data_IF_239644113262
#
_entry.id   IF_239644113262
#
_cell.length_a   1.000
_cell.length_b   1.000
_cell.length_c   1.000
_cell.angle_alpha   90.00
_cell.angle_beta   90.00
_cell.angle_gamma   90.00
#
_symmetry.space_group_name_H-M   'P 1'
#
loop_
_entity.id
_entity.type
_entity.pdbx_description
1 polymer ?
#
# COMPACT_ATOMS: atom_id res chain seq x y z
N UNK A 1 22.99 -0.05 -27.02
CA UNK A 1 22.46 0.63 -25.90
C UNK A 1 21.11 0.29 -26.04
N UNK A 2 20.18 -0.04 -25.44
CA UNK A 2 18.92 0.19 -25.01
C UNK A 2 18.08 1.23 -24.95
N UNK A 3 17.18 1.53 -26.10
CA UNK A 3 16.42 2.31 -25.65
C UNK A 3 15.21 2.17 -24.53
N UNK A 4 15.47 2.75 -23.79
CA UNK A 4 14.57 3.16 -22.66
C UNK A 4 13.35 3.53 -22.99
N UNK A 5 12.49 3.21 -23.96
CA UNK A 5 11.40 3.73 -24.48
C UNK A 5 10.39 3.99 -23.11
N UNK A 6 10.32 5.94 -23.03
CA UNK A 6 9.56 6.03 -22.63
C UNK A 6 8.60 5.22 -21.93
N UNK A 7 8.49 4.99 -20.59
CA UNK A 7 7.58 4.22 -20.05
C UNK A 7 6.09 4.97 -19.83
N UNK A 8 4.99 4.78 -20.28
CA UNK A 8 3.80 5.03 -20.08
C UNK A 8 3.16 5.83 -18.45
N UNK A 9 3.09 6.51 -17.94
CA UNK A 9 2.44 6.93 -17.03
C UNK A 9 1.77 5.56 -16.04
N UNK A 10 0.99 5.20 -16.49
CA UNK A 10 -0.11 4.17 -16.81
C UNK A 10 1.30 2.69 -16.53
N UNK A 11 1.56 2.54 -16.72
CA UNK A 11 2.91 1.14 -16.47
C UNK A 11 4.02 1.66 -15.67
N UNK A 12 3.93 3.22 -15.10
CA UNK A 12 4.68 3.29 -13.44
C UNK A 12 3.85 3.22 -12.56
N UNK A 13 2.79 3.75 -12.76
CA UNK A 13 1.41 3.30 -11.84
C UNK A 13 1.22 1.71 -11.55
N UNK A 14 1.18 0.92 -12.52
CA UNK A 14 1.15 -0.28 -12.67
C UNK A 14 2.16 -0.99 -11.85
N UNK A 15 3.71 -0.72 -11.78
CA UNK A 15 4.20 -1.42 -11.27
C UNK A 15 4.48 -1.04 -9.55
N UNK A 16 4.12 0.52 -9.26
CA UNK A 16 4.12 0.79 -7.86
C UNK A 16 3.30 0.51 -7.58
N UNK A 17 1.66 0.26 -8.11
CA UNK A 17 0.61 -0.33 -7.47
C UNK A 17 0.69 -1.90 -6.81
N UNK A 18 1.30 -3.50 -7.77
CA UNK A 18 2.07 -3.91 -7.62
C UNK A 18 2.45 -3.87 -6.21
N UNK A 19 3.78 -2.76 -6.10
CA UNK A 19 4.82 -3.22 -5.24
C UNK A 19 4.23 -3.40 -3.92
N UNK A 20 2.93 -2.34 -3.75
CA UNK A 20 2.07 -1.85 -2.91
C UNK A 20 1.10 -2.97 -2.38
N UNK A 21 0.84 -3.56 -3.13
CA UNK A 21 -0.17 -4.53 -2.99
C UNK A 21 0.43 -5.86 -2.54
N UNK A 22 2.26 -5.89 -2.75
CA UNK A 22 2.96 -6.91 -2.49
C UNK A 22 3.50 -6.83 -1.10
N UNK A 23 3.82 -5.51 -0.50
CA UNK A 23 4.32 -4.96 0.61
C UNK A 23 3.46 -5.33 1.68
N UNK A 24 1.96 -5.41 1.29
CA UNK A 24 0.81 -5.43 2.24
C UNK A 24 0.94 -6.96 2.40
N UNK A 25 0.82 -7.89 1.30
CA UNK A 25 1.07 -9.33 1.77
C UNK A 25 1.70 -10.07 2.60
N UNK A 26 2.78 -9.45 1.95
CA UNK A 26 4.53 -9.92 2.70
C UNK A 26 4.40 -9.07 3.97
N UNK A 27 3.64 -8.34 4.75
CA UNK A 27 4.19 -7.76 5.73
C UNK A 27 2.82 -8.26 6.65
N UNK A 28 1.70 -8.74 6.50
CA UNK A 28 0.60 -8.97 6.57
C UNK A 28 0.80 -10.46 6.91
N UNK A 29 1.85 -11.31 6.27
CA UNK A 29 2.09 -12.71 6.32
C UNK A 29 2.95 -13.04 7.21
N UNK A 30 4.04 -12.18 7.13
CA UNK A 30 5.34 -11.72 8.32
C UNK A 30 4.57 -12.09 9.44
N UNK A 31 3.78 -10.81 10.03
CA UNK A 31 3.20 -10.47 11.35
C UNK A 31 2.39 -11.68 12.00
N UNK A 32 1.44 -11.99 10.80
CA UNK A 32 0.29 -12.98 11.38
C UNK A 32 1.45 -14.32 11.97
N UNK A 33 2.37 -14.52 11.22
CA UNK A 33 3.28 -15.73 11.84
C UNK A 33 3.68 -15.34 13.39
N UNK A 34 4.05 -14.38 13.55
CA UNK A 34 4.82 -13.52 14.91
C UNK A 34 4.17 -13.20 15.68
N UNK A 35 3.16 -12.37 15.74
CA UNK A 35 2.74 -11.36 16.85
C UNK A 35 1.14 -11.21 16.60
N UNK A 36 0.12 -12.11 15.89
CA UNK A 36 -1.11 -12.08 15.46
C UNK A 36 -1.42 -10.95 14.34
N UNK A 37 -2.70 -11.09 14.29
CA UNK A 37 -3.41 -10.21 13.20
C UNK A 37 -2.87 -8.72 13.06
N UNK A 38 -2.43 -8.31 11.58
CA UNK A 38 -2.39 -6.61 11.28
C UNK A 38 -3.80 -6.04 10.66
N UNK A 39 -3.99 -5.04 10.97
CA UNK A 39 -5.40 -4.07 10.53
C UNK A 39 -4.35 -4.27 9.04
N UNK A 40 -5.30 -4.08 8.30
CA UNK A 40 -5.00 -3.77 6.84
C UNK A 40 -6.46 -4.11 5.90
N UNK A 41 -6.79 -3.11 4.96
CA UNK A 41 -7.71 -3.62 3.95
C UNK A 41 -7.89 -2.01 2.93
N UNK A 42 -9.15 -2.39 2.04
CA UNK A 42 -8.94 -1.45 1.12
C UNK A 42 -10.66 -0.75 1.37
N UNK A 43 -10.43 0.41 0.81
CA UNK A 43 -11.67 1.32 0.95
C UNK A 43 -11.51 2.27 -0.55
N UNK A 44 -12.87 2.16 -0.83
CA UNK A 44 -13.42 3.27 -2.16
C UNK A 44 -13.18 4.70 -2.14
N UNK A 45 -12.03 5.48 -3.10
CA UNK A 45 -12.01 6.45 -3.11
C UNK A 45 -12.41 7.50 -4.29
N UNK A 46 -13.60 7.21 -4.58
CA UNK A 46 -14.04 7.94 -5.88
C UNK A 46 -13.75 7.50 -7.52
N UNK A 47 -14.03 7.62 -8.29
CA UNK A 47 -13.46 7.66 -9.78
C UNK A 47 -12.96 6.07 -10.28
N UNK A 48 -13.19 4.84 -9.44
CA UNK A 48 -12.92 3.87 -9.78
C UNK A 48 -12.00 3.98 -9.37
N UNK A 49 -11.45 4.40 -8.47
CA UNK A 49 -9.89 4.12 -7.14
C UNK A 49 -10.21 3.63 -6.12
N UNK A 50 -9.35 3.19 -5.38
CA UNK A 50 -9.58 2.51 -4.06
C UNK A 50 -7.81 2.70 -3.74
N UNK A 51 -8.16 3.24 -2.14
CA UNK A 51 -6.65 3.26 -1.64
C UNK A 51 -6.86 1.50 -0.70
N UNK A 52 -5.82 0.69 -0.94
CA UNK A 52 -5.03 -0.32 0.06
C UNK A 52 -4.20 0.73 1.15
N UNK A 53 -4.22 -0.36 2.36
CA UNK A 53 -3.78 0.20 3.36
C UNK A 53 -3.54 -0.73 4.82
N UNK A 54 -2.44 -0.49 5.31
CA UNK A 54 -2.17 -1.50 6.56
C UNK A 54 -1.32 -0.33 7.77
N UNK A 55 -1.20 -1.07 8.29
CA UNK A 55 -1.36 -0.59 9.94
C UNK A 55 0.65 -1.07 10.65
N UNK A 56 1.19 -0.28 9.88
CA UNK A 56 2.50 -0.45 10.48
C UNK A 56 3.01 -0.18 12.28
N UNK A 57 3.67 -0.80 12.71
CA UNK A 57 3.91 -0.07 13.90
C UNK A 57 5.04 1.45 13.80
N UNK A 58 4.77 2.11 12.59
CA UNK A 58 5.40 3.32 12.79
C UNK A 58 4.16 4.19 12.20
N UNK A 59 3.06 3.53 12.11
CA UNK A 59 1.77 4.22 11.48
C UNK A 59 1.23 3.68 10.47
N UNK A 60 -0.28 3.97 10.16
CA UNK A 60 -1.15 3.64 8.99
C UNK A 60 -0.28 4.23 7.96
N UNK A 61 -0.04 3.43 6.59
CA UNK A 61 -0.24 3.54 5.52
C UNK A 61 -1.23 3.31 4.44
N UNK A 62 -1.00 3.81 3.32
CA UNK A 62 -1.84 3.58 2.20
C UNK A 62 -1.41 3.82 0.81
N UNK A 63 -2.14 3.44 -0.31
CA UNK A 63 -1.55 3.53 -1.80
C UNK A 63 -3.10 3.77 -2.33
N UNK A 64 -3.31 4.41 -2.88
CA UNK A 64 -4.43 4.74 -4.51
C UNK A 64 -4.06 3.42 -5.42
N UNK A 65 -4.83 2.55 -5.58
CA UNK A 65 -4.88 2.07 -6.93
C UNK A 65 -5.78 1.72 -7.70
N UNK A 66 -5.96 1.45 -9.17
CA UNK A 66 -7.57 1.51 -9.48
C UNK A 66 -8.50 0.02 -9.21
N UNK A 67 -9.74 0.25 -8.52
CA UNK A 67 -10.47 -0.66 -8.10
C UNK A 67 -10.34 -2.00 -8.48
N UNK A 68 -10.18 -1.98 -9.91
CA UNK A 68 -9.99 -3.60 -10.69
C UNK A 68 -8.66 -4.14 -10.42
N UNK A 69 -7.78 -3.59 -9.29
CA UNK A 69 -6.52 -3.63 -8.93
C UNK A 69 -6.26 -4.42 -8.05
N UNK A 70 -7.64 -4.21 -6.91
CA UNK A 70 -7.37 -4.74 -5.74
C UNK A 70 -7.87 -6.18 -5.70
N UNK A 71 -7.03 -7.11 -4.77
CA UNK A 71 -7.36 -8.08 -4.91
C UNK A 71 -8.17 -8.81 -3.92
N UNK A 72 -8.90 -9.78 -4.11
CA UNK A 72 -9.78 -10.32 -3.03
C UNK A 72 -9.69 -10.62 -1.90
N UNK A 73 -8.06 -10.99 -1.12
CA UNK A 73 -7.57 -11.30 -0.33
C UNK A 73 -7.25 -10.17 1.22
N UNK A 74 -7.81 -8.85 0.23
CA UNK A 74 -7.60 -7.69 1.22
C UNK A 74 -9.21 -7.40 0.85
N UNK A 75 -9.28 -7.38 2.62
CA UNK A 75 -10.67 -7.15 2.49
C UNK A 75 -11.01 -6.01 2.90
N UNK A 76 -12.48 -5.55 2.31
CA UNK A 76 -12.86 -3.99 2.15
C UNK A 76 -13.23 -3.71 4.09
N UNK A 77 -12.25 -2.29 4.41
CA UNK A 77 -12.39 -1.97 5.43
C UNK A 77 -11.99 -0.76 5.49
N UNK A 78 -13.16 0.48 6.34
CA UNK A 78 -12.57 2.03 6.84
C UNK A 78 -11.35 2.57 6.83
N UNK A 79 -10.78 2.47 6.65
CA UNK A 79 -9.58 3.24 7.78
C UNK A 79 -9.42 4.04 8.97
N UNK A 80 -9.11 3.71 9.54
CA UNK A 80 -8.71 4.60 10.50
C UNK A 80 -7.56 5.94 10.45
N UNK A 81 -8.37 6.51 9.46
CA UNK A 81 -7.10 7.68 8.69
C UNK A 81 -7.19 8.59 9.89
N UNK A 82 -5.65 8.69 9.85
CA UNK A 82 -5.18 9.95 11.12
C UNK A 82 -5.13 11.59 10.07
N UNK A 83 -5.24 11.81 9.06
CA UNK A 83 -4.80 12.96 7.94
C UNK A 83 -3.77 12.94 7.79
N UNK A 84 -2.68 12.14 7.91
CA UNK A 84 -1.39 11.86 7.12
C UNK A 84 -1.48 12.68 6.05
N UNK A 85 -0.17 13.02 5.28
CA UNK A 85 0.38 13.61 4.49
C UNK A 85 1.00 12.33 3.57
N UNK A 86 1.82 12.76 2.11
CA UNK A 86 2.62 11.79 1.69
C UNK A 86 3.80 11.71 2.47
N UNK A 87 3.98 12.76 2.68
CA UNK A 87 5.64 13.05 3.29
C UNK A 87 5.47 12.36 4.51
N UNK A 88 4.69 12.51 5.32
CA UNK A 88 4.58 11.96 6.79
C UNK A 88 4.22 10.03 6.65
N UNK A 89 3.26 10.11 5.77
CA UNK A 89 3.58 8.41 5.13
C UNK A 89 4.80 7.96 4.62
N UNK A 90 5.64 8.42 3.69
CA UNK A 90 7.04 8.26 3.31
C UNK A 90 7.43 7.87 4.62
N UNK A 91 7.73 8.85 5.46
CA UNK A 91 8.67 8.58 6.67
C UNK A 91 8.09 7.72 7.77
N UNK A 92 6.68 7.01 7.73
CA UNK A 92 6.32 5.81 8.27
C UNK A 92 6.95 4.86 7.60
N UNK A 93 7.20 4.88 6.23
CA UNK A 93 7.64 3.68 5.59
C UNK A 93 9.23 3.30 5.60
N UNK A 94 9.75 4.80 5.50
CA UNK A 94 11.39 4.67 5.35
C UNK A 94 11.40 4.36 7.43
N UNK A 95 10.83 4.43 8.20
CA UNK A 95 11.56 4.49 9.54
C UNK A 95 10.74 2.64 10.10
N UNK A 96 10.48 2.34 8.95
CA UNK A 96 9.42 0.84 9.47
C UNK A 96 10.65 -0.03 8.17
N UNK A 97 11.00 0.36 6.57
CA UNK A 97 12.43 -0.19 6.51
C UNK A 97 13.49 -0.08 6.60
N UNK A 98 13.70 0.94 7.30
CA UNK A 98 14.97 1.46 8.66
C UNK A 98 15.54 1.40 9.60
N UNK A 99 14.67 0.27 10.13
CA UNK A 99 14.52 0.72 11.93
C UNK A 99 16.04 1.10 12.43
N UNK A 100 16.21 1.90 13.28
CA UNK A 100 17.68 2.29 14.00
C UNK A 100 18.00 1.44 14.87
#
# INVERSE_FOLDING_TARGET
MSDAAEKSIDEVYRDRNLLAIAFIRAFVYFRAERRGRVPHGWWPDGDGWAVVWVDLPTGQVGWHVPREMVPEWIPEADPEYDGYTTDEKNDRVRRWAWPR
#
